data_IF_833187204566
#
_entry.id   IF_833187204566
#
_cell.length_a   1.000
_cell.length_b   1.000
_cell.length_c   1.000
_cell.angle_alpha   90.00
_cell.angle_beta   90.00
_cell.angle_gamma   90.00
#
_symmetry.space_group_name_H-M   'P 1'
#
loop_
_entity.id
_entity.type
_entity.pdbx_description
1 polymer ?
#
# COMPACT_ATOMS: atom_id res chain seq x y z
N UNK A 1 -20.22 -20.33 11.26
CA UNK A 1 -19.29 -20.91 9.67
C UNK A 1 -18.86 -19.98 9.48
N UNK A 2 -17.15 -20.60 9.13
CA UNK A 2 -16.21 -20.12 8.39
C UNK A 2 -16.14 -19.18 7.12
N UNK A 3 -15.30 -18.18 6.69
CA UNK A 3 -15.62 -17.94 5.10
C UNK A 3 -15.52 -18.96 4.17
N UNK A 4 -16.11 -18.64 2.80
CA UNK A 4 -15.75 -19.63 2.09
C UNK A 4 -13.65 -19.61 1.96
N UNK A 5 -13.36 -18.33 2.31
CA UNK A 5 -11.29 -18.04 2.19
C UNK A 5 -11.35 -19.19 3.39
N UNK A 6 -12.10 -18.94 4.34
CA UNK A 6 -11.31 -19.61 5.88
C UNK A 6 -11.32 -21.03 5.34
N UNK A 7 -12.34 -21.90 4.80
CA UNK A 7 -12.34 -22.96 4.30
C UNK A 7 -11.40 -23.53 3.10
N UNK A 8 -11.05 -23.07 2.15
CA UNK A 8 -10.09 -22.65 1.25
C UNK A 8 -8.48 -22.76 1.79
N UNK A 9 -8.07 -21.56 2.90
CA UNK A 9 -6.92 -21.48 3.82
C UNK A 9 -6.92 -22.81 4.57
N UNK A 10 -7.85 -23.58 4.96
CA UNK A 10 -7.69 -24.78 5.98
C UNK A 10 -7.28 -25.77 4.95
N UNK A 11 -7.73 -26.17 3.83
CA UNK A 11 -7.42 -27.24 2.60
C UNK A 11 -5.86 -27.02 2.55
N UNK A 12 -5.16 -25.52 1.89
CA UNK A 12 -4.19 -25.09 1.65
C UNK A 12 -3.19 -25.67 2.84
N UNK A 13 -3.62 -25.68 4.15
CA UNK A 13 -2.77 -25.81 5.28
C UNK A 13 -2.25 -27.00 5.45
N UNK A 14 -3.67 -27.94 5.23
CA UNK A 14 -3.72 -29.35 5.27
C UNK A 14 -2.59 -30.10 4.24
N UNK A 15 -2.30 -29.01 3.19
CA UNK A 15 -1.88 -30.01 1.74
C UNK A 15 -0.50 -28.92 1.44
N UNK A 16 0.17 -28.30 2.80
CA UNK A 16 1.64 -27.78 2.14
C UNK A 16 2.72 -28.21 1.07
N UNK A 17 2.70 -27.77 0.37
CA UNK A 17 3.78 -28.34 -0.55
C UNK A 17 3.35 -29.02 -1.58
N UNK A 18 1.86 -29.25 -1.82
CA UNK A 18 1.23 -29.49 -2.37
C UNK A 18 -0.22 -29.10 -3.66
N UNK A 19 -0.36 -28.98 -4.46
CA UNK A 19 -0.86 -28.48 -5.62
C UNK A 19 -2.63 -28.59 -5.26
N UNK A 20 -3.08 -27.64 -4.49
CA UNK A 20 -4.33 -27.83 -4.06
C UNK A 20 -5.40 -27.47 -4.56
N UNK A 21 -6.60 -28.10 -5.29
CA UNK A 21 -7.63 -27.54 -6.59
C UNK A 21 -8.22 -26.22 -5.88
N UNK A 22 -8.09 -24.98 -6.13
CA UNK A 22 -8.99 -23.95 -5.86
C UNK A 22 -10.98 -23.97 -5.81
N UNK A 23 -11.17 -25.16 -6.71
CA UNK A 23 -12.34 -25.25 -7.05
C UNK A 23 -13.32 -26.26 -5.72
N UNK A 24 -13.04 -27.54 -5.52
CA UNK A 24 -13.49 -28.39 -4.63
C UNK A 24 -13.09 -28.36 -3.30
N UNK A 25 -11.98 -27.23 -3.20
CA UNK A 25 -11.84 -26.76 -1.43
C UNK A 25 -12.76 -25.31 -0.84
N UNK A 26 -13.07 -24.70 -2.08
CA UNK A 26 -13.36 -23.29 -1.70
C UNK A 26 -15.39 -23.50 -1.55
N UNK A 27 -15.66 -24.66 -2.61
CA UNK A 27 -17.41 -24.79 -3.29
C UNK A 27 -17.41 -23.20 -3.71
N UNK A 28 -16.94 -22.59 -4.51
CA UNK A 28 -16.88 -21.29 -4.57
C UNK A 28 -16.94 -21.24 -6.61
N UNK A 29 -17.50 -20.82 -7.31
CA UNK A 29 -17.49 -20.73 -8.98
C UNK A 29 -16.41 -19.61 -9.37
N UNK A 30 -16.04 -18.88 -8.46
CA UNK A 30 -14.59 -17.73 -8.74
C UNK A 30 -13.68 -18.24 -7.92
N UNK A 31 -12.90 -19.50 -7.26
CA UNK A 31 -11.76 -19.39 -7.00
C UNK A 31 -10.62 -18.43 -6.85
N UNK A 32 -10.76 -18.24 -7.77
CA UNK A 32 -9.31 -16.94 -8.43
C UNK A 32 -9.41 -15.28 -6.97
N UNK A 33 -10.71 -15.57 -6.53
CA UNK A 33 -11.35 -14.27 -6.09
C UNK A 33 -10.75 -14.47 -4.69
N UNK A 34 -11.28 -15.85 -3.90
CA UNK A 34 -10.88 -16.19 -2.54
C UNK A 34 -9.32 -16.76 -2.81
N UNK A 35 -8.74 -16.68 -3.42
CA UNK A 35 -7.07 -17.22 -3.49
C UNK A 35 -6.56 -15.78 -3.48
N UNK A 36 -6.89 -14.32 -3.94
CA UNK A 36 -6.27 -13.17 -3.65
C UNK A 36 -6.77 -12.66 -2.69
N UNK A 37 -8.19 -12.68 -1.73
CA UNK A 37 -7.97 -12.76 -0.59
C UNK A 37 -7.19 -13.66 0.32
N UNK A 38 -6.68 -14.71 0.28
CA UNK A 38 -5.89 -15.51 1.09
C UNK A 38 -4.20 -14.86 0.75
N UNK A 39 -3.82 -14.52 -0.23
CA UNK A 39 -3.12 -13.92 -0.92
C UNK A 39 -2.71 -12.61 0.27
N UNK A 40 -3.61 -11.72 0.05
CA UNK A 40 -3.68 -10.14 1.03
C UNK A 40 -3.38 -10.53 2.47
N UNK A 41 -3.89 -11.62 3.02
CA UNK A 41 -3.62 -12.31 3.86
C UNK A 41 -2.34 -12.49 4.81
N UNK A 42 -1.48 -12.61 3.61
CA UNK A 42 0.04 -12.50 3.85
C UNK A 42 0.42 -14.21 3.39
N UNK A 43 -0.38 -15.03 3.17
CA UNK A 43 0.05 -15.90 3.29
C UNK A 43 0.68 -16.50 1.48
N UNK A 44 2.38 -16.83 1.36
CA UNK A 44 3.07 -17.39 0.02
C UNK A 44 2.57 -18.62 -0.47
N UNK A 45 2.88 -18.34 -2.14
CA UNK A 45 2.06 -19.67 -3.18
C UNK A 45 3.23 -19.34 -3.65
N UNK A 46 3.58 -20.61 -4.68
CA UNK A 46 4.62 -20.88 -5.50
C UNK A 46 4.32 -20.16 -6.48
N UNK A 47 4.99 -19.46 -7.35
CA UNK A 47 4.72 -18.81 -8.69
C UNK A 47 5.07 -19.49 -9.78
N UNK A 48 3.89 -20.14 -10.80
CA UNK A 48 4.17 -20.76 -11.86
C UNK A 48 5.05 -20.20 -12.83
N UNK A 49 4.75 -18.75 -13.04
CA UNK A 49 5.31 -18.14 -13.48
C UNK A 49 5.20 -16.67 -13.15
N UNK A 50 6.26 -15.22 -13.07
CA UNK A 50 5.76 -13.93 -12.61
C UNK A 50 4.77 -13.71 -12.43
N UNK A 51 4.62 -13.55 -11.66
CA UNK A 51 2.59 -12.59 -11.02
C UNK A 51 1.87 -13.50 -11.11
N UNK A 52 2.10 -15.07 -11.31
CA UNK A 52 0.80 -16.03 -11.71
C UNK A 52 1.60 -17.40 -10.90
N UNK A 53 0.07 -17.81 -10.19
CA UNK A 53 0.32 -18.42 -9.06
C UNK A 53 -0.72 -19.63 -9.40
N UNK A 54 -1.41 -19.60 -10.40
CA UNK A 54 -2.67 -20.74 -10.59
C UNK A 54 -1.76 -21.61 -11.48
N UNK A 55 -2.31 -23.04 -11.18
CA UNK A 55 -1.15 -23.70 -12.52
C UNK A 55 -3.25 -24.57 -12.68
N UNK A 56 -3.21 -24.54 -14.14
CA UNK A 56 -4.06 -25.59 -14.58
C UNK A 56 -3.83 -27.22 -14.90
N UNK A 57 -4.56 -28.08 -13.84
CA UNK A 57 -4.31 -29.27 -13.44
C UNK A 57 -5.66 -29.70 -13.82
N UNK A 58 -5.40 -31.21 -14.05
CA UNK A 58 -7.07 -32.26 -13.80
C UNK A 58 -7.21 -32.33 -11.61
N UNK A 59 -8.40 -32.31 -12.06
CA UNK A 59 -8.24 -32.36 -10.43
C UNK A 59 -9.78 -34.08 -10.43
N UNK A 60 -9.16 -34.92 -9.95
CA UNK A 60 -9.64 -35.86 -9.61
C UNK A 60 -11.34 -36.22 -8.87
N UNK A 61 -11.15 -35.14 -8.12
CA UNK A 61 -12.17 -35.13 -6.86
C UNK A 61 -13.19 -34.08 -8.28
N UNK A 62 -13.21 -33.12 -8.87
CA UNK A 62 -14.20 -32.19 -9.66
C UNK A 62 -14.29 -32.92 -10.82
N UNK A 63 -13.36 -34.02 -11.48
CA UNK A 63 -12.82 -34.73 -12.43
C UNK A 63 -13.21 -33.53 -13.57
N UNK A 64 -12.55 -32.38 -14.04
CA UNK A 64 -11.95 -31.52 -14.58
C UNK A 64 -10.55 -31.14 -14.44
N UNK A 65 -10.59 -30.48 -15.75
CA UNK A 65 -9.12 -29.06 -15.65
C UNK A 65 -9.45 -27.67 -14.81
N UNK A 66 -9.24 -28.01 -13.48
CA UNK A 66 -8.81 -27.02 -12.64
C UNK A 66 -8.22 -25.97 -12.06
N UNK A 67 -7.99 -24.57 -12.18
CA UNK A 67 -7.00 -24.01 -10.96
C UNK A 67 -6.74 -24.60 -9.64
N UNK A 68 -5.04 -24.62 -9.64
CA UNK A 68 -5.00 -25.74 -8.68
C UNK A 68 -3.59 -24.34 -7.72
N UNK A 69 -3.41 -24.43 -6.75
CA UNK A 69 -2.16 -23.33 -6.13
C UNK A 69 -1.38 -24.31 -5.40
N UNK A 70 -0.57 -24.15 -4.46
CA UNK A 70 0.58 -24.66 -3.98
C UNK A 70 0.76 -23.63 -2.72
N UNK A 71 0.60 -23.86 -1.49
CA UNK A 71 1.14 -23.08 -0.77
C UNK A 71 2.48 -23.16 -0.20
N UNK A 72 3.13 -22.54 0.22
CA UNK A 72 4.73 -22.99 0.79
C UNK A 72 4.70 -23.14 2.08
N UNK A 73 3.84 -22.12 2.55
CA UNK A 73 4.03 -22.10 4.50
C UNK A 73 2.94 -21.86 4.88
N UNK A 74 2.47 -22.88 6.47
CA UNK A 74 1.35 -22.69 6.68
C UNK A 74 1.34 -21.23 8.01
N UNK A 75 2.19 -20.93 8.04
CA UNK A 75 2.60 -19.17 8.58
C UNK A 75 2.18 -18.14 7.19
N UNK A 76 1.78 -16.97 7.76
CA UNK A 76 2.09 -15.90 6.90
C UNK A 76 3.05 -15.35 6.78
N UNK A 77 3.86 -15.02 5.91
CA UNK A 77 5.36 -14.17 6.19
C UNK A 77 5.01 -12.78 5.60
N UNK A 78 4.21 -12.27 5.57
CA UNK A 78 3.44 -11.09 5.06
C UNK A 78 2.38 -10.66 5.47
N UNK A 79 2.18 -10.02 7.01
CA UNK A 79 0.47 -9.67 7.50
C UNK A 79 0.39 -8.35 6.74
N UNK A 80 -0.92 -8.23 5.88
CA UNK A 80 -1.17 -7.13 5.76
C UNK A 80 -1.96 -6.16 6.83
N UNK A 81 -0.62 -4.63 6.77
CA UNK A 81 -1.26 -3.93 8.19
C UNK A 81 -2.56 -3.48 7.47
N UNK A 82 -3.70 -3.57 8.86
CA UNK A 82 -5.03 -2.94 8.38
C UNK A 82 -5.12 -1.40 8.37
N UNK A 83 -5.45 -0.98 7.27
CA UNK A 83 -5.55 0.50 7.28
C UNK A 83 -6.78 1.06 7.92
N UNK A 84 -6.36 1.90 8.92
CA UNK A 84 -7.47 2.78 9.70
C UNK A 84 -8.54 3.49 8.38
N UNK A 85 -10.04 2.84 9.00
CA UNK A 85 -10.73 3.72 7.79
C UNK A 85 -10.96 4.90 8.85
N UNK A 86 -11.18 6.03 7.58
CA UNK A 86 -10.93 7.21 7.80
C UNK A 86 -12.85 7.85 7.76
N UNK A 87 -13.66 8.01 8.87
CA UNK A 87 -15.15 8.77 8.98
C UNK A 87 -15.09 10.28 8.22
N UNK A 88 -16.30 10.21 7.98
CA UNK A 88 -16.60 11.77 6.65
C UNK A 88 -16.33 12.97 8.03
N UNK A 89 -16.34 12.66 8.60
CA UNK A 89 -15.53 13.88 9.93
C UNK A 89 -14.42 13.77 9.92
N UNK A 90 -13.90 12.50 10.37
CA UNK A 90 -12.59 12.98 10.41
C UNK A 90 -11.90 13.31 9.21
N UNK A 91 -12.53 13.13 8.18
CA UNK A 91 -12.27 14.16 6.65
C UNK A 91 -12.32 15.34 6.14
N UNK A 92 -13.50 15.52 7.19
CA UNK A 92 -13.44 17.12 6.96
C UNK A 92 -12.36 17.87 8.02
N UNK A 93 -12.32 17.55 8.92
CA UNK A 93 -11.56 17.82 10.00
C UNK A 93 -9.54 17.77 8.88
N UNK A 94 -9.50 16.73 8.88
CA UNK A 94 -8.21 16.81 8.29
C UNK A 94 -8.30 17.99 6.73
N UNK A 95 -9.48 17.76 6.16
CA UNK A 95 -9.44 18.69 4.48
C UNK A 95 -8.91 20.16 5.09
N UNK A 96 -9.75 20.53 6.68
CA UNK A 96 -9.56 21.97 7.13
C UNK A 96 -8.39 22.33 7.74
N UNK A 97 -7.80 21.16 8.53
CA UNK A 97 -6.47 21.32 9.21
C UNK A 97 -5.38 21.92 8.00
N UNK A 98 -5.57 21.20 7.12
CA UNK A 98 -4.63 21.10 6.14
C UNK A 98 -4.91 22.31 4.64
N UNK A 99 -6.10 23.00 4.96
CA UNK A 99 -6.03 24.68 4.16
C UNK A 99 -6.69 24.13 2.75
N UNK A 100 -7.26 22.55 2.61
CA UNK A 100 -7.66 22.20 1.24
C UNK A 100 -7.22 22.34 -0.01
N UNK A 101 -5.59 22.45 0.32
CA UNK A 101 -4.60 22.38 -0.87
C UNK A 101 -4.02 21.34 -1.16
N UNK A 102 -3.42 20.84 -2.18
CA UNK A 102 -2.39 19.98 -2.83
C UNK A 102 -1.13 20.40 -2.30
N UNK A 103 -0.51 19.49 -1.51
CA UNK A 103 0.73 19.83 -1.23
C UNK A 103 2.15 19.67 -2.29
N UNK A 104 1.22 19.45 -2.68
CA UNK A 104 2.54 19.51 -4.13
C UNK A 104 2.04 21.00 -5.27
N UNK A 105 1.20 20.78 -5.65
CA UNK A 105 0.66 22.22 -6.51
C UNK A 105 0.80 23.20 -5.56
N UNK A 106 0.16 23.88 -4.76
CA UNK A 106 -0.61 24.71 -3.65
C UNK A 106 -2.20 25.05 -4.22
N UNK A 107 -2.32 24.18 -5.11
CA UNK A 107 -3.29 24.06 -5.61
C UNK A 107 -4.77 24.08 -4.48
N UNK A 108 -6.03 24.26 -4.48
CA UNK A 108 -7.33 24.16 -3.81
C UNK A 108 -7.92 22.86 -4.09
N UNK A 109 -7.96 21.90 -3.44
CA UNK A 109 -8.88 20.48 -3.66
C UNK A 109 -9.64 20.38 -2.59
N UNK A 110 -10.77 19.76 -3.20
CA UNK A 110 -11.95 19.69 -2.06
C UNK A 110 -12.53 18.29 -2.28
N UNK A 111 -13.36 17.83 -2.94
CA UNK A 111 -14.28 16.61 -3.05
C UNK A 111 -13.14 15.70 -3.09
N UNK A 112 -12.16 15.50 -4.43
CA UNK A 112 -11.48 14.82 -4.67
C UNK A 112 -10.16 14.84 -4.08
N UNK A 113 -9.62 15.48 -2.80
CA UNK A 113 -8.61 15.25 -2.08
C UNK A 113 -8.01 13.85 -1.40
N UNK A 114 -6.96 13.74 -1.85
CA UNK A 114 -6.85 11.88 -1.32
C UNK A 114 -5.79 12.68 -0.01
N UNK A 115 -6.02 11.99 1.00
CA UNK A 115 -5.78 12.23 2.48
C UNK A 115 -4.37 11.15 2.70
N UNK A 116 -2.87 11.39 2.47
CA UNK A 116 -1.97 11.16 2.16
C UNK A 116 -1.05 10.80 3.35
N UNK A 117 -0.18 10.10 3.57
CA UNK A 117 0.83 9.93 5.06
C UNK A 117 2.00 10.32 4.37
N UNK A 118 2.83 11.33 5.01
CA UNK A 118 4.10 12.24 4.97
C UNK A 118 5.10 10.97 4.58
N UNK A 119 4.84 9.83 5.55
CA UNK A 119 6.00 8.68 5.65
C UNK A 119 5.11 8.01 4.65
N UNK A 120 5.38 6.93 3.96
CA UNK A 120 4.40 6.08 2.61
C UNK A 120 3.90 5.21 3.65
N UNK A 121 3.22 4.54 3.37
CA UNK A 121 2.01 3.63 4.39
C UNK A 121 3.05 2.33 4.46
N UNK A 122 4.06 2.10 3.38
CA UNK A 122 4.46 0.85 3.10
C UNK A 122 5.99 1.13 4.18
N UNK A 123 6.24 1.99 4.60
CA UNK A 123 7.56 2.58 5.74
C UNK A 123 6.74 2.03 7.16
N UNK A 124 5.49 2.92 7.46
CA UNK A 124 4.80 2.39 8.61
C UNK A 124 4.80 1.31 9.04
N UNK A 125 5.07 1.14 10.27
CA UNK A 125 5.19 -0.50 11.02
C UNK A 125 3.36 -0.88 11.53
N UNK A 126 2.71 0.23 11.77
CA UNK A 126 1.00 0.07 11.69
C UNK A 126 0.94 1.72 10.92
N UNK A 127 -0.31 1.60 10.89
CA UNK A 127 -1.65 2.53 9.86
C UNK A 127 -1.77 4.07 11.50
N UNK A 128 -2.08 4.77 10.69
CA UNK A 128 -1.80 6.13 11.62
C UNK A 128 -3.60 6.16 11.89
N UNK A 129 -4.24 6.48 13.11
CA UNK A 129 -5.23 6.25 13.42
C UNK A 129 -5.80 7.75 13.31
N UNK A 130 -6.09 8.50 12.78
CA UNK A 130 -6.37 9.78 13.06
C UNK A 130 -7.25 10.00 14.03
N UNK A 131 -8.43 9.37 14.62
CA UNK A 131 -9.18 9.74 16.10
C UNK A 131 -8.48 9.94 16.87
N UNK A 132 -7.39 9.66 17.17
CA UNK A 132 -6.52 9.39 18.76
C UNK A 132 -5.50 10.69 18.46
N UNK A 133 -5.34 11.40 17.46
CA UNK A 133 -4.35 12.12 16.50
C UNK A 133 -5.14 13.75 17.33
N UNK A 134 -3.95 14.40 17.85
CA UNK A 134 -4.14 16.03 17.93
C UNK A 134 -4.17 16.70 16.54
N UNK A 135 -4.34 18.08 16.48
CA UNK A 135 -4.32 18.84 15.17
C UNK A 135 -2.97 18.43 14.59
N UNK A 136 -2.04 18.84 15.85
CA UNK A 136 -1.05 19.20 15.33
C UNK A 136 -0.19 17.95 14.66
N UNK A 137 -0.85 16.78 15.06
CA UNK A 137 0.01 15.70 14.70
C UNK A 137 -0.92 15.47 13.69
N UNK A 138 -1.66 15.66 12.82
CA UNK A 138 -2.84 15.25 11.70
C UNK A 138 -1.99 16.46 10.80
N UNK A 139 -1.46 17.40 10.88
CA UNK A 139 -0.28 18.53 9.94
C UNK A 139 0.88 17.67 10.46
N UNK A 140 1.77 17.08 10.78
CA UNK A 140 2.57 16.52 11.21
C UNK A 140 2.72 15.21 10.01
N UNK A 141 1.88 14.96 10.10
CA UNK A 141 1.90 13.07 9.70
C UNK A 141 0.94 13.21 8.51
N UNK A 142 0.09 13.92 7.49
CA UNK A 142 -0.72 13.63 6.57
C UNK A 142 -0.50 15.09 5.91
N UNK A 143 -0.86 14.64 5.06
CA UNK A 143 -0.84 16.09 3.45
C UNK A 143 -2.23 16.34 2.58
N UNK A 144 -2.80 16.66 1.79
CA UNK A 144 -3.68 16.26 1.04
C UNK A 144 -3.09 16.33 -0.76
N UNK A 145 -2.99 15.52 -1.19
CA UNK A 145 -2.75 15.31 -2.57
C UNK A 145 -4.09 15.06 -3.86
N UNK A 146 -4.00 15.51 -4.92
CA UNK A 146 -4.68 14.89 -5.80
C UNK A 146 -4.64 13.53 -5.73
N UNK A 147 -5.17 12.64 -6.62
CA UNK A 147 -5.19 11.59 -7.26
C UNK A 147 -3.65 11.57 -7.65
N UNK A 148 -3.63 12.09 -9.07
CA UNK A 148 -2.46 11.92 -9.73
C UNK A 148 -1.64 12.28 -9.13
N UNK A 149 -1.09 13.38 -7.95
CA UNK A 149 0.36 13.59 -6.82
C UNK A 149 0.09 12.26 -6.32
N UNK A 150 -0.84 12.18 -5.33
CA UNK A 150 -0.71 10.44 -4.97
C UNK A 150 0.05 9.17 -5.30
N UNK A 151 -0.46 9.10 -6.79
CA UNK A 151 0.35 7.91 -7.51
C UNK A 151 1.47 8.26 -8.00
N UNK A 152 2.12 9.55 -8.08
CA UNK A 152 3.00 9.85 -8.46
C UNK A 152 4.20 9.35 -7.45
N UNK A 153 3.57 10.29 -5.81
CA UNK A 153 4.50 9.62 -4.80
C UNK A 153 4.35 8.30 -4.41
N UNK A 154 3.37 7.70 -4.82
CA UNK A 154 3.60 5.93 -4.38
C UNK A 154 5.11 5.50 -5.49
N UNK A 155 4.85 5.51 -6.56
CA UNK A 155 5.69 5.49 -7.68
C UNK A 155 7.11 5.59 -7.02
N UNK A 156 7.44 6.88 -6.65
CA UNK A 156 8.68 7.61 -6.24
C UNK A 156 9.36 6.58 -5.14
N UNK A 157 8.33 6.42 -4.10
CA UNK A 157 8.31 5.83 -2.66
C UNK A 157 8.56 4.26 -3.19
N UNK A 158 7.84 3.50 -3.62
CA UNK A 158 8.33 2.26 -3.99
C UNK A 158 9.69 2.19 -4.96
N UNK A 159 10.27 3.17 -6.05
CA UNK A 159 11.39 3.45 -6.31
C UNK A 159 12.44 3.43 -5.16
N UNK A 160 12.29 4.53 -4.47
CA UNK A 160 13.39 4.93 -3.34
C UNK A 160 13.23 3.29 -2.42
N UNK A 161 12.32 3.02 -1.83
CA UNK A 161 12.31 0.87 -1.02
C UNK A 161 13.44 0.74 -1.55
N UNK A 162 13.12 0.59 -3.22
CA UNK A 162 13.47 -0.49 -3.89
C UNK A 162 15.43 -0.38 -4.15
N UNK A 163 15.34 1.11 -3.90
CA UNK A 163 17.32 1.30 -4.71
C UNK A 163 17.76 2.31 -3.35
N UNK A 164 17.02 2.50 -2.28
CA UNK A 164 17.65 3.17 -1.66
C UNK A 164 18.23 4.86 -2.03
N UNK A 165 17.49 5.41 -2.89
CA UNK A 165 17.76 6.95 -3.27
C UNK A 165 16.21 7.40 -3.54
N UNK A 166 16.35 8.76 -2.93
CA UNK A 166 15.31 9.61 -2.98
C UNK A 166 14.89 10.29 -4.75
N UNK A 167 14.08 9.66 -5.18
CA UNK A 167 13.98 10.39 -6.60
C UNK A 167 13.18 11.56 -6.45
N UNK A 168 13.85 13.02 -7.46
CA UNK A 168 13.33 14.16 -7.28
C UNK A 168 12.27 14.33 -7.45
N UNK A 169 11.70 15.56 -6.72
CA UNK A 169 10.20 16.06 -6.89
C UNK A 169 10.42 16.93 -7.97
N UNK A 170 9.38 16.12 -9.33
CA UNK A 170 9.01 16.51 -10.32
C UNK A 170 10.12 16.87 -11.40
N UNK A 171 11.14 16.07 -11.05
CA UNK A 171 12.61 16.16 -12.50
C UNK A 171 13.74 17.36 -11.36
N UNK A 172 12.97 17.80 -10.38
CA UNK A 172 14.25 18.81 -9.82
C UNK A 172 14.80 18.09 -8.48
N UNK A 173 16.19 18.00 -8.92
CA UNK A 173 17.06 17.57 -8.20
C UNK A 173 17.30 18.56 -6.73
N UNK A 174 16.45 18.69 -5.82
CA UNK A 174 16.43 18.99 -4.61
C UNK A 174 16.07 18.59 -3.23
N UNK A 175 16.83 18.82 -2.16
CA UNK A 175 16.84 17.88 -0.74
C UNK A 175 16.53 18.98 0.06
N UNK A 176 15.57 19.50 0.73
CA UNK A 176 15.60 20.41 1.35
C UNK A 176 15.99 20.25 3.01
N UNK A 177 16.63 18.86 2.98
CA UNK A 177 17.80 18.40 3.97
C UNK A 177 18.09 17.37 3.66
N UNK A 178 19.59 16.66 4.14
CA UNK A 178 20.43 15.71 3.15
C UNK A 178 20.60 15.47 1.89
N UNK A 179 21.04 14.64 1.27
CA UNK A 179 21.13 14.55 -0.05
C UNK A 179 19.76 13.13 -0.61
N UNK A 180 20.31 13.16 -1.99
CA UNK A 180 19.39 11.35 -2.77
C UNK A 180 19.43 10.47 -2.09
N UNK A 181 20.18 10.38 -0.87
CA UNK A 181 20.74 8.93 -0.43
C UNK A 181 19.14 8.66 0.69
N UNK A 182 18.60 7.79 0.69
CA UNK A 182 17.88 7.58 2.04
C UNK A 182 18.47 7.02 3.06
N UNK A 183 18.79 7.33 4.32
CA UNK A 183 19.08 6.66 5.49
C UNK A 183 18.14 6.93 6.52
N UNK A 184 16.94 5.66 6.58
CA UNK A 184 16.31 5.55 7.46
C UNK A 184 15.23 6.89 7.45
N UNK A 185 15.15 7.85 7.17
CA UNK A 185 14.36 9.09 7.02
C UNK A 185 13.68 9.67 6.16
N UNK A 186 12.37 9.68 5.77
CA UNK A 186 11.85 10.39 4.67
C UNK A 186 12.09 12.45 5.08
N UNK A 187 12.41 12.38 5.89
CA UNK A 187 13.13 14.28 6.19
C UNK A 187 13.80 14.51 4.81
N UNK A 188 13.47 15.69 4.30
CA UNK A 188 14.29 16.59 3.50
C UNK A 188 13.88 16.35 1.99
N UNK A 189 13.03 15.04 1.79
CA UNK A 189 12.44 14.52 0.43
C UNK A 189 11.45 15.70 0.37
N UNK A 190 11.02 16.19 -1.04
CA UNK A 190 9.84 16.47 -1.80
C UNK A 190 8.78 15.80 -1.58
N UNK A 191 8.51 14.08 -1.90
CA UNK A 191 7.53 13.21 -1.95
C UNK A 191 7.23 13.30 -0.01
N UNK A 192 8.02 13.54 0.28
CA UNK A 192 7.63 13.42 2.31
C UNK A 192 7.00 14.69 2.53
N UNK A 193 7.30 16.15 2.46
CA UNK A 193 6.44 17.06 2.74
C UNK A 193 6.96 18.08 1.52
N UNK A 194 5.82 18.16 0.74
CA UNK A 194 5.97 19.65 -0.99
C UNK A 194 5.58 20.61 -0.45
N UNK A 195 5.06 20.80 0.88
CA UNK A 195 4.79 22.32 1.45
C UNK A 195 6.51 23.24 1.68
N UNK A 196 7.02 21.82 2.41
CA UNK A 196 8.49 22.20 3.38
C UNK A 196 9.08 22.39 2.18
N UNK A 197 9.64 21.51 1.17
CA UNK A 197 10.26 21.33 0.02
C UNK A 197 10.04 22.92 -1.15
N UNK A 198 8.80 23.53 -1.18
CA UNK A 198 8.15 24.44 -2.00
C UNK A 198 9.54 25.60 -1.22
N UNK A 199 8.94 26.01 -0.09
CA UNK A 199 9.53 27.07 0.88
C UNK A 199 10.80 26.95 0.89
N UNK A 200 11.68 26.04 1.20
CA UNK A 200 12.97 25.65 0.92
C UNK A 200 13.56 26.19 -0.10
N UNK A 201 13.22 25.42 -1.60
CA UNK A 201 13.43 25.65 -2.86
C UNK A 201 13.55 27.15 -2.95
N UNK A 202 12.25 27.70 -2.86
CA UNK A 202 11.92 29.30 -2.89
C UNK A 202 12.67 30.34 -2.13
N UNK A 203 13.73 29.64 -0.90
CA UNK A 203 14.40 30.29 -0.16
C UNK A 203 16.27 30.03 -1.00
N UNK A 204 16.38 28.79 -1.48
CA UNK A 204 17.15 28.60 -2.06
C UNK A 204 17.36 29.14 -3.38
N UNK A 205 16.40 29.89 -4.28
CA UNK A 205 16.37 29.88 -5.50
C UNK A 205 16.79 31.55 -5.63
N UNK A 206 16.29 32.37 -4.58
CA UNK A 206 16.36 33.70 -3.89
C UNK A 206 18.14 34.12 -3.51
N UNK A 207 19.09 33.06 -3.32
CA UNK A 207 20.23 33.60 -3.07
C UNK A 207 20.95 33.28 -3.62
#
# INVERSE_FOLDING_TARGET
MGSIADKLLKAFKENVGEWTCGYCNSGSNQPAATFREIKKMGYVFEEVTPNRWGKTMFCPICNENRSHYKLISTEPLVVEKPRCSITPKQRARVLVLLDEKDAFSGASITSTAEIDHKVPWSRLEQDIDISSLSDNDIIEHFQLLTREHNLLKDRACQHCIKNKKRPPLFGISFWYEGDDTYNDSCIGCGWYDGIMWREKLNEFIKK
#
